data_IF_297979366983
#
_entry.id   IF_297979366983
#
_cell.length_a   1.000
_cell.length_b   1.000
_cell.length_c   1.000
_cell.angle_alpha   90.00
_cell.angle_beta   90.00
_cell.angle_gamma   90.00
#
_symmetry.space_group_name_H-M   'P 1'
#
loop_
_entity.id
_entity.type
_entity.pdbx_description
1 polymer ?
#
# COMPACT_ATOMS: atom_id res chain seq x y z
N UNK A 1 104.10 -78.27 10.03
CA UNK A 1 105.59 -77.69 9.28
C UNK A 1 106.36 -78.44 10.50
N UNK A 2 107.13 -79.14 10.09
CA UNK A 2 108.26 -79.58 11.24
C UNK A 2 109.44 -79.25 10.99
N UNK A 3 110.62 -78.64 12.13
CA UNK A 3 111.36 -77.94 12.40
C UNK A 3 112.60 -79.00 11.90
N UNK A 4 113.38 -78.77 11.67
CA UNK A 4 114.92 -79.54 11.35
C UNK A 4 115.29 -79.61 12.61
N UNK A 5 115.91 -80.97 12.80
CA UNK A 5 116.24 -81.93 14.22
C UNK A 5 117.30 -80.62 15.09
N UNK A 6 118.26 -80.10 13.99
CA UNK A 6 119.25 -79.02 14.45
C UNK A 6 118.39 -77.78 15.00
N UNK A 7 117.67 -77.22 14.47
CA UNK A 7 117.12 -76.08 14.79
C UNK A 7 116.11 -76.06 16.18
N UNK A 8 115.30 -77.62 15.97
CA UNK A 8 114.63 -78.14 17.10
C UNK A 8 115.70 -77.75 18.76
N UNK A 9 116.73 -78.42 18.50
CA UNK A 9 117.46 -78.16 19.64
C UNK A 9 117.93 -77.35 20.42
N UNK A 10 118.84 -75.76 18.95
CA UNK A 10 119.01 -74.82 19.52
C UNK A 10 118.12 -73.93 19.92
N UNK A 11 116.60 -73.94 19.38
CA UNK A 11 115.65 -73.32 19.62
C UNK A 11 115.08 -74.24 21.48
N UNK A 12 115.49 -75.28 21.35
CA UNK A 12 115.19 -75.72 22.84
C UNK A 12 115.91 -75.57 23.79
N UNK A 13 117.33 -75.77 23.28
CA UNK A 13 118.46 -75.03 24.31
C UNK A 13 118.22 -73.44 24.70
N UNK A 14 117.75 -72.57 23.74
CA UNK A 14 117.17 -71.30 24.46
C UNK A 14 116.47 -71.14 24.99
N UNK A 15 115.18 -71.87 24.59
CA UNK A 15 114.01 -71.55 25.55
C UNK A 15 114.45 -72.55 27.17
N UNK A 16 114.83 -73.69 27.16
CA UNK A 16 115.17 -74.08 28.67
C UNK A 16 115.91 -73.01 29.32
N UNK A 17 116.94 -72.21 28.95
CA UNK A 17 117.46 -71.05 29.33
C UNK A 17 116.66 -70.19 29.92
N UNK A 18 115.21 -69.81 28.88
CA UNK A 18 114.63 -68.65 29.26
C UNK A 18 113.42 -68.97 30.20
N UNK A 19 112.88 -69.94 29.94
CA UNK A 19 112.48 -70.74 31.25
C UNK A 19 112.70 -70.49 32.52
N UNK A 20 114.23 -71.45 32.95
CA UNK A 20 114.66 -70.89 34.23
C UNK A 20 115.42 -69.74 34.50
N UNK A 21 115.20 -68.78 33.46
CA UNK A 21 115.45 -67.38 33.66
C UNK A 21 114.13 -66.60 33.94
N UNK A 22 113.07 -67.11 33.73
CA UNK A 22 111.80 -66.82 34.09
C UNK A 22 111.60 -67.28 35.40
N UNK A 23 111.67 -68.68 35.62
CA UNK A 23 111.38 -69.01 37.11
C UNK A 23 112.66 -68.15 38.11
N UNK A 24 113.76 -67.85 37.79
CA UNK A 24 114.73 -66.65 38.56
C UNK A 24 113.77 -65.36 38.86
N UNK A 25 113.58 -64.92 37.79
CA UNK A 25 112.59 -63.60 37.86
C UNK A 25 111.36 -63.78 38.49
N UNK A 26 110.54 -64.42 38.91
CA UNK A 26 108.97 -65.36 39.40
C UNK A 26 109.48 -65.31 40.41
N UNK A 27 110.51 -65.92 40.98
CA UNK A 27 110.78 -65.82 42.49
C UNK A 27 111.28 -64.72 42.75
N UNK A 28 112.24 -63.46 42.15
CA UNK A 28 112.91 -62.12 42.47
C UNK A 28 111.38 -61.14 42.69
N UNK A 29 110.67 -62.10 41.72
CA UNK A 29 109.23 -61.13 41.93
C UNK A 29 108.30 -61.22 43.19
N UNK A 30 108.48 -62.78 43.60
CA UNK A 30 108.00 -63.11 45.39
C UNK A 30 108.31 -62.23 46.29
N UNK A 31 109.78 -62.77 45.96
CA UNK A 31 110.36 -61.60 46.74
C UNK A 31 109.88 -60.15 47.27
N UNK A 32 109.88 -59.38 45.82
CA UNK A 32 109.93 -57.93 46.03
C UNK A 32 108.60 -57.64 46.37
N UNK A 33 107.29 -58.46 45.99
CA UNK A 33 106.06 -58.55 46.90
C UNK A 33 106.02 -58.54 48.15
N UNK A 34 106.64 -59.77 48.52
CA UNK A 34 106.83 -59.74 49.89
C UNK A 34 107.59 -58.94 51.18
N UNK A 35 108.82 -58.01 50.42
CA UNK A 35 109.02 -56.93 50.70
C UNK A 35 108.13 -55.14 51.01
N UNK A 36 107.56 -55.17 49.33
CA UNK A 36 106.89 -54.30 49.64
C UNK A 36 105.62 -54.30 49.78
N UNK A 37 105.00 -55.04 50.97
CA UNK A 37 103.68 -55.46 51.58
C UNK A 37 103.41 -54.21 52.60
N UNK A 38 104.15 -53.41 52.80
CA UNK A 38 104.07 -52.31 54.18
C UNK A 38 104.28 -50.70 53.27
N UNK A 39 104.32 -50.30 51.88
CA UNK A 39 104.77 -49.52 52.10
C UNK A 39 104.26 -48.80 50.33
N UNK A 40 103.86 -49.38 49.90
CA UNK A 40 103.25 -49.49 48.27
C UNK A 40 101.48 -49.50 47.77
N UNK A 41 101.21 -48.45 47.00
CA UNK A 41 99.79 -48.63 46.55
C UNK A 41 99.33 -49.79 46.09
N UNK A 42 97.70 -50.30 46.63
CA UNK A 42 97.59 -51.48 46.25
C UNK A 42 97.24 -51.92 44.77
N UNK A 43 97.17 -50.64 43.88
CA UNK A 43 97.02 -51.31 42.60
C UNK A 43 98.52 -51.67 42.03
N UNK A 44 99.70 -51.06 42.65
CA UNK A 44 101.20 -51.68 42.39
C UNK A 44 101.34 -53.00 42.46
N UNK A 45 100.54 -53.57 43.95
CA UNK A 45 101.03 -54.81 44.43
C UNK A 45 100.19 -56.19 43.80
N UNK A 46 99.25 -55.45 43.31
CA UNK A 46 98.00 -55.93 42.47
C UNK A 46 98.70 -56.71 41.29
N UNK A 47 99.38 -55.47 40.30
CA UNK A 47 100.23 -55.32 39.13
C UNK A 47 101.10 -56.70 39.11
N UNK A 48 101.90 -56.56 40.19
CA UNK A 48 102.82 -57.30 40.24
C UNK A 48 102.46 -58.92 40.62
N UNK A 49 101.33 -58.76 41.20
CA UNK A 49 101.07 -60.21 41.60
C UNK A 49 99.97 -60.69 40.22
N UNK A 50 99.85 -59.84 39.48
CA UNK A 50 99.45 -59.91 37.90
C UNK A 50 100.54 -60.62 36.77
N UNK A 51 101.97 -59.98 36.75
CA UNK A 51 103.08 -59.91 36.26
C UNK A 51 103.65 -61.34 36.60
N UNK A 52 103.28 -61.44 37.93
CA UNK A 52 104.17 -62.50 38.68
C UNK A 52 103.62 -63.88 37.69
N UNK A 53 102.04 -63.87 37.93
CA UNK A 53 101.17 -65.16 37.32
C UNK A 53 101.59 -65.08 35.49
N UNK A 54 101.28 -64.33 35.27
CA UNK A 54 101.85 -64.05 33.70
C UNK A 54 103.05 -65.05 33.17
N UNK A 55 104.22 -64.27 34.24
CA UNK A 55 105.59 -64.93 34.42
C UNK A 55 105.73 -66.46 34.76
N UNK A 56 104.83 -66.62 35.39
CA UNK A 56 104.40 -68.73 35.33
C UNK A 56 103.81 -68.97 34.46
N UNK A 57 102.27 -68.67 34.14
CA UNK A 57 101.96 -68.71 32.99
C UNK A 57 103.13 -68.94 31.19
N UNK A 58 103.85 -68.04 31.19
CA UNK A 58 104.58 -68.28 30.18
C UNK A 58 106.00 -69.12 30.51
N UNK A 59 106.05 -69.67 31.80
CA UNK A 59 107.39 -70.27 32.10
C UNK A 59 107.03 -71.49 31.89
N UNK A 60 105.53 -71.54 32.47
CA UNK A 60 104.64 -73.12 32.42
C UNK A 60 104.61 -73.76 30.29
N UNK A 61 104.35 -72.58 29.54
CA UNK A 61 103.79 -72.63 28.44
C UNK A 61 105.55 -73.13 27.81
N UNK A 62 106.41 -72.44 28.02
CA UNK A 62 108.07 -72.79 27.41
C UNK A 62 108.70 -73.68 27.52
N UNK A 63 108.42 -74.28 29.41
CA UNK A 63 108.51 -75.71 29.48
C UNK A 63 108.08 -76.71 29.06
N UNK A 64 106.99 -76.38 28.49
CA UNK A 64 105.83 -77.50 27.64
C UNK A 64 106.20 -77.41 25.82
N UNK A 65 106.55 -76.09 25.63
CA UNK A 65 107.20 -76.07 24.41
C UNK A 65 108.32 -76.64 23.64
N UNK A 66 109.47 -76.27 25.04
CA UNK A 66 110.83 -76.99 25.49
C UNK A 66 110.48 -78.46 25.33
N UNK A 67 109.77 -79.01 26.20
CA UNK A 67 109.52 -80.78 26.06
C UNK A 67 108.64 -81.14 24.67
N UNK A 68 108.31 -80.19 24.20
CA UNK A 68 107.71 -80.81 22.82
C UNK A 68 108.75 -80.79 21.38
N UNK A 69 109.17 -79.53 21.53
CA UNK A 69 110.24 -79.17 20.36
C UNK A 69 112.01 -80.78 20.83
N UNK A 70 112.17 -80.72 22.34
CA UNK A 70 113.05 -82.14 22.53
C UNK A 70 112.66 -83.18 22.12
N UNK A 71 111.42 -83.65 22.32
CA UNK A 71 110.87 -85.10 22.12
C UNK A 71 110.48 -85.84 20.70
N UNK A 72 109.46 -84.46 20.75
CA UNK A 72 108.49 -84.82 19.07
C UNK A 72 108.75 -83.60 17.96
N UNK A 73 109.77 -82.74 18.35
CA UNK A 73 110.04 -82.03 17.03
C UNK A 73 108.67 -81.20 16.54
N UNK A 74 107.51 -81.07 17.32
CA UNK A 74 106.63 -80.24 16.98
C UNK A 74 106.37 -79.06 17.99
N UNK A 75 105.53 -78.31 17.79
CA UNK A 75 104.82 -77.17 18.29
C UNK A 75 103.45 -76.64 18.38
N UNK A 76 102.62 -77.84 18.44
CA UNK A 76 101.08 -77.83 18.27
C UNK A 76 100.43 -77.37 19.48
N UNK A 77 101.06 -77.12 20.78
CA UNK A 77 100.77 -76.82 21.76
C UNK A 77 100.31 -74.85 21.90
N UNK A 78 101.62 -75.10 21.47
CA UNK A 78 102.11 -73.00 21.16
C UNK A 78 100.70 -72.55 20.08
N UNK A 79 101.07 -73.16 18.53
CA UNK A 79 99.90 -72.91 17.76
C UNK A 79 97.99 -72.93 18.14
N UNK A 80 97.62 -74.04 19.09
CA UNK A 80 96.87 -73.93 19.71
C UNK A 80 96.69 -73.28 20.90
N UNK A 81 97.21 -72.74 21.71
CA UNK A 81 97.07 -71.42 22.41
C UNK A 81 97.07 -69.90 21.44
N UNK A 82 97.72 -70.16 20.97
CA UNK A 82 97.99 -68.82 19.61
C UNK A 82 96.44 -69.09 18.68
N UNK A 83 95.93 -70.02 18.29
CA UNK A 83 93.86 -69.94 17.76
C UNK A 83 92.71 -69.62 19.34
N UNK A 84 93.45 -70.14 20.02
CA UNK A 84 92.65 -69.78 21.57
C UNK A 84 92.76 -68.46 21.62
N UNK A 85 93.31 -67.75 22.00
CA UNK A 85 93.94 -66.56 22.00
C UNK A 85 93.14 -65.39 21.14
N UNK A 86 93.38 -65.87 19.68
CA UNK A 86 92.96 -65.48 18.37
C UNK A 86 90.92 -65.60 18.14
N UNK A 87 91.13 -66.61 19.08
CA UNK A 87 89.42 -67.09 19.18
C UNK A 87 88.72 -65.66 20.51
N UNK A 88 89.40 -66.06 21.53
CA UNK A 88 89.18 -65.04 22.57
C UNK A 88 89.14 -63.80 22.40
N UNK A 89 90.07 -63.20 21.43
CA UNK A 89 90.37 -62.04 20.86
C UNK A 89 88.77 -61.66 19.91
N UNK A 90 89.08 -62.55 19.09
CA UNK A 90 87.34 -62.30 18.03
C UNK A 90 86.38 -62.40 18.94
N UNK A 91 86.22 -63.20 20.04
CA UNK A 91 84.65 -63.43 20.97
C UNK A 91 84.84 -61.76 21.64
N UNK A 92 85.84 -61.55 22.41
CA UNK A 92 85.80 -59.97 23.01
C UNK A 92 85.28 -59.18 22.15
N UNK A 93 85.45 -58.97 20.77
CA UNK A 93 85.61 -57.97 19.71
C UNK A 93 83.62 -58.40 19.24
N UNK A 94 83.01 -59.15 19.50
CA UNK A 94 82.19 -59.21 19.03
C UNK A 94 81.27 -59.50 20.25
N UNK A 95 81.53 -59.31 21.00
CA UNK A 95 80.89 -58.92 22.71
C UNK A 95 80.57 -57.75 22.39
N UNK A 96 82.30 -56.73 22.50
CA UNK A 96 82.23 -55.63 22.39
C UNK A 96 81.09 -54.83 20.96
N UNK A 97 80.92 -55.43 20.23
CA UNK A 97 80.27 -54.95 18.92
C UNK A 97 78.55 -54.63 19.37
N UNK A 98 78.07 -56.07 19.80
CA UNK A 98 76.85 -56.68 20.39
C UNK A 98 76.63 -55.53 21.77
N UNK A 99 77.16 -55.32 22.56
CA UNK A 99 77.27 -54.08 23.44
C UNK A 99 76.88 -52.84 22.90
N UNK A 100 77.89 -52.42 21.68
CA UNK A 100 77.47 -51.01 21.24
C UNK A 100 76.14 -50.94 20.43
N UNK A 101 75.65 -52.10 19.86
CA UNK A 101 74.72 -52.43 19.23
C UNK A 101 73.18 -52.73 19.95
N UNK A 102 73.32 -53.07 21.34
CA UNK A 102 72.08 -53.28 22.15
C UNK A 102 72.17 -51.73 22.84
N UNK A 103 73.05 -51.05 23.06
CA UNK A 103 73.44 -49.68 23.54
C UNK A 103 72.58 -48.29 22.41
N UNK A 104 73.18 -48.95 21.51
CA UNK A 104 72.69 -47.95 20.84
C UNK A 104 71.23 -47.85 20.41
N UNK A 105 70.49 -49.61 20.49
CA UNK A 105 68.93 -49.96 20.17
C UNK A 105 68.36 -49.49 21.71
N UNK A 106 68.94 -49.05 22.87
CA UNK A 106 68.11 -48.87 23.88
C UNK A 106 68.07 -47.16 24.00
N UNK A 107 69.46 -46.52 23.14
CA UNK A 107 68.88 -45.18 23.17
C UNK A 107 67.72 -44.92 21.98
N UNK A 108 67.92 -45.38 20.91
CA UNK A 108 66.61 -45.02 19.60
C UNK A 108 65.49 -45.45 20.55
N UNK A 109 65.45 -46.64 21.53
CA UNK A 109 64.38 -46.88 21.60
C UNK A 109 63.38 -45.63 23.02
N UNK A 110 64.64 -45.43 23.70
CA UNK A 110 64.44 -44.26 24.06
C UNK A 110 64.03 -42.71 23.78
N UNK A 111 65.23 -42.70 22.58
CA UNK A 111 64.10 -41.37 22.05
C UNK A 111 62.88 -41.71 21.31
N UNK A 112 62.17 -42.68 20.78
CA UNK A 112 60.79 -42.94 20.18
C UNK A 112 59.74 -42.95 21.34
N UNK A 113 60.39 -43.51 22.56
CA UNK A 113 59.56 -42.94 23.86
C UNK A 113 59.13 -41.70 24.39
N UNK A 114 60.62 -41.05 24.23
CA UNK A 114 60.04 -39.63 24.78
C UNK A 114 59.46 -39.14 23.52
N UNK A 115 59.45 -39.13 22.02
CA UNK A 115 58.72 -39.01 21.19
C UNK A 115 57.05 -39.43 21.20
N UNK A 116 56.90 -40.49 21.20
CA UNK A 116 55.96 -41.08 21.52
C UNK A 116 54.91 -40.40 23.15
N UNK A 117 55.53 -39.70 23.71
CA UNK A 117 55.37 -39.37 25.02
C UNK A 117 54.70 -38.16 24.73
N UNK A 118 55.99 -36.86 24.40
CA UNK A 118 55.44 -35.85 23.31
C UNK A 118 54.03 -36.02 22.61
N UNK A 119 54.24 -37.01 21.32
CA UNK A 119 52.77 -36.80 20.44
C UNK A 119 51.47 -37.26 21.47
N UNK A 120 51.59 -37.80 22.60
CA UNK A 120 50.40 -38.37 23.56
C UNK A 120 50.15 -36.95 23.87
N UNK A 121 51.46 -36.36 24.68
CA UNK A 121 50.88 -34.97 25.33
C UNK A 121 49.97 -34.14 24.14
N UNK A 122 51.05 -33.54 23.08
CA UNK A 122 49.92 -32.81 22.22
C UNK A 122 48.46 -33.44 21.61
N UNK A 123 48.31 -34.84 21.47
CA UNK A 123 47.67 -35.15 21.34
C UNK A 123 46.58 -35.26 22.84
N UNK A 124 46.48 -35.15 23.15
CA UNK A 124 45.74 -34.53 24.69
C UNK A 124 45.59 -33.26 24.63
N UNK A 125 45.97 -32.46 24.43
CA UNK A 125 46.12 -30.92 24.35
C UNK A 125 45.10 -30.83 23.35
N UNK A 126 45.20 -31.22 21.89
CA UNK A 126 43.90 -31.21 20.65
C UNK A 126 42.85 -31.64 21.12
N UNK A 127 42.76 -32.71 21.59
CA UNK A 127 41.49 -33.16 21.66
C UNK A 127 40.69 -32.75 22.91
N UNK A 128 41.48 -32.09 24.01
CA UNK A 128 40.94 -30.70 25.01
C UNK A 128 39.78 -29.71 24.48
N UNK A 129 41.13 -28.85 23.68
CA UNK A 129 40.62 -27.70 22.67
C UNK A 129 39.97 -28.18 21.73
N UNK A 130 39.42 -29.31 20.93
CA UNK A 130 38.51 -29.77 20.34
C UNK A 130 36.70 -30.21 21.26
N UNK A 131 37.30 -30.52 22.39
CA UNK A 131 36.16 -30.29 23.30
C UNK A 131 35.54 -29.02 23.54
N UNK A 132 36.49 -28.09 23.87
CA UNK A 132 35.77 -27.23 24.31
C UNK A 132 35.12 -26.20 22.95
N UNK A 133 35.62 -26.04 21.32
CA UNK A 133 34.96 -25.92 20.90
C UNK A 133 33.72 -26.80 20.35
N UNK A 134 33.68 -28.13 21.13
CA UNK A 134 32.27 -27.98 20.43
C UNK A 134 31.72 -27.83 21.45
N UNK A 135 32.24 -27.67 23.06
CA UNK A 135 30.97 -27.04 24.00
C UNK A 135 30.13 -25.46 23.43
N UNK A 136 31.39 -24.76 22.89
CA UNK A 136 31.26 -23.24 22.52
C UNK A 136 30.31 -23.61 21.05
N UNK A 137 30.49 -24.24 19.85
CA UNK A 137 29.64 -24.26 19.26
C UNK A 137 28.06 -24.28 19.87
N UNK A 138 27.81 -25.49 20.43
CA UNK A 138 26.77 -25.90 21.07
C UNK A 138 25.67 -24.44 21.77
N UNK A 139 27.09 -23.99 22.20
CA UNK A 139 26.08 -22.83 23.28
C UNK A 139 25.89 -21.40 22.21
N UNK A 140 26.85 -21.21 20.80
CA UNK A 140 26.25 -20.56 20.47
C UNK A 140 25.06 -20.75 19.43
N UNK A 141 25.05 -22.14 19.21
CA UNK A 141 23.96 -22.77 17.95
C UNK A 141 23.03 -22.39 19.08
N UNK A 142 22.65 -22.71 20.69
CA UNK A 142 21.39 -22.45 21.60
C UNK A 142 21.29 -21.46 21.83
N UNK A 143 22.11 -20.50 21.60
CA UNK A 143 21.99 -18.30 21.65
C UNK A 143 21.39 -18.10 20.24
N UNK A 144 21.91 -18.78 19.00
CA UNK A 144 21.37 -18.48 17.83
C UNK A 144 19.99 -18.71 17.83
N UNK A 145 19.73 -19.87 17.78
CA UNK A 145 18.60 -20.50 18.02
C UNK A 145 17.15 -19.87 19.02
N UNK A 146 17.84 -19.20 20.09
CA UNK A 146 17.26 -18.78 20.94
C UNK A 146 16.57 -17.30 20.62
N UNK A 147 17.77 -16.60 20.19
CA UNK A 147 17.71 -15.58 19.37
C UNK A 147 16.13 -14.95 18.30
N UNK A 148 16.75 -16.20 17.52
CA UNK A 148 15.46 -16.23 16.12
C UNK A 148 14.34 -16.28 16.99
N UNK A 149 14.04 -17.36 17.40
CA UNK A 149 12.97 -17.45 18.48
C UNK A 149 12.06 -16.58 18.72
N UNK A 150 12.77 -15.14 19.72
CA UNK A 150 12.81 -13.97 20.24
C UNK A 150 12.05 -12.97 18.82
N UNK A 151 13.15 -13.21 18.19
CA UNK A 151 12.49 -12.43 16.33
C UNK A 151 11.01 -12.68 16.16
N UNK A 152 10.76 -13.76 15.66
CA UNK A 152 9.42 -14.50 15.52
C UNK A 152 8.62 -13.77 16.43
N UNK A 153 8.93 -13.80 17.70
CA UNK A 153 7.81 -13.92 18.79
C UNK A 153 7.41 -12.13 19.02
N UNK A 154 8.11 -11.32 18.92
CA UNK A 154 8.47 -9.82 18.54
C UNK A 154 7.85 -9.21 17.28
N UNK A 155 7.79 -10.30 15.90
CA UNK A 155 7.36 -9.65 14.90
C UNK A 155 5.79 -10.32 14.73
N UNK A 156 5.18 -11.42 15.55
CA UNK A 156 3.71 -11.52 15.92
C UNK A 156 2.99 -11.02 16.48
N UNK A 157 4.03 -10.41 17.80
CA UNK A 157 3.21 -9.34 18.75
C UNK A 157 3.20 -8.15 18.02
N UNK A 158 3.81 -7.30 17.40
CA UNK A 158 3.70 -6.15 16.35
C UNK A 158 2.79 -6.91 15.23
N UNK A 159 2.60 -7.47 14.66
CA UNK A 159 1.45 -8.02 13.52
C UNK A 159 0.35 -8.25 14.05
N UNK A 160 0.19 -8.62 15.50
CA UNK A 160 -1.18 -8.98 16.26
C UNK A 160 -1.61 -7.62 16.69
N UNK A 161 -0.68 -6.28 16.70
CA UNK A 161 -1.18 -5.11 17.30
C UNK A 161 -1.22 -4.23 15.96
N UNK A 162 -0.61 -4.92 15.16
CA UNK A 162 -1.43 -3.78 13.83
C UNK A 162 -2.54 -4.28 13.23
N UNK A 163 -2.93 -5.15 13.08
CA UNK A 163 -4.26 -5.94 13.44
C UNK A 163 -5.35 -5.54 13.79
N UNK A 164 -5.02 -5.54 15.01
CA UNK A 164 -6.17 -5.29 16.17
C UNK A 164 -6.41 -3.53 15.93
N UNK A 165 -5.07 -2.88 15.56
CA UNK A 165 -5.21 -1.44 14.96
C UNK A 165 -6.15 -1.03 13.98
N UNK A 166 -5.86 -1.81 12.74
CA UNK A 166 -6.58 -1.83 11.68
C UNK A 166 -8.16 -2.27 11.31
N UNK A 167 -8.80 -3.08 12.51
CA UNK A 167 -9.75 -3.73 12.49
C UNK A 167 -10.06 -2.66 13.41
N UNK A 168 -9.81 -1.87 14.07
CA UNK A 168 -10.51 -1.00 14.80
C UNK A 168 -10.70 0.36 14.47
N UNK A 169 -9.91 0.84 13.39
CA UNK A 169 -10.03 1.20 12.68
C UNK A 169 -10.93 1.15 11.44
N UNK A 170 -10.83 -0.19 10.76
CA UNK A 170 -12.33 -0.26 9.83
C UNK A 170 -13.26 -0.32 10.13
N UNK A 171 -13.36 -0.29 11.90
CA UNK A 171 -14.98 -0.68 12.80
C UNK A 171 -15.19 0.66 12.59
N UNK A 172 -14.36 1.66 12.92
CA UNK A 172 -15.14 3.13 12.83
C UNK A 172 -14.98 3.72 11.56
N UNK A 173 -14.61 3.31 10.49
CA UNK A 173 -15.02 3.86 9.18
C UNK A 173 -16.33 3.38 8.87
N UNK A 174 -16.82 2.18 9.20
CA UNK A 174 -17.91 1.36 8.78
C UNK A 174 -18.68 2.12 9.31
N UNK A 175 -18.70 2.20 10.70
CA UNK A 175 -19.47 3.24 11.85
C UNK A 175 -19.88 4.41 10.84
N UNK A 176 -18.96 5.09 10.65
CA UNK A 176 -18.81 6.35 9.58
C UNK A 176 -19.75 6.14 8.58
N UNK A 177 -19.41 5.87 7.51
CA UNK A 177 -20.09 5.20 5.93
C UNK A 177 -21.68 4.86 6.60
N UNK A 178 -21.78 4.09 7.63
CA UNK A 178 -23.37 3.24 7.95
C UNK A 178 -24.01 4.67 8.51
N UNK A 179 -23.47 6.12 9.10
CA UNK A 179 -24.00 7.18 9.39
C UNK A 179 -24.14 8.22 8.22
N UNK A 180 -23.01 8.13 7.17
CA UNK A 180 -22.89 9.35 6.52
C UNK A 180 -24.36 8.64 5.22
N UNK A 181 -24.21 7.29 5.18
CA UNK A 181 -25.44 7.08 4.22
C UNK A 181 -26.54 7.01 4.44
N UNK A 182 -27.36 7.04 5.99
CA UNK A 182 -28.51 7.18 6.76
C UNK A 182 -28.98 8.44 6.69
N UNK A 183 -27.84 9.64 6.95
CA UNK A 183 -27.89 10.92 6.28
C UNK A 183 -28.64 11.05 5.13
N UNK A 184 -27.57 10.60 4.39
CA UNK A 184 -27.95 11.05 2.73
C UNK A 184 -29.73 10.76 2.46
N UNK A 185 -29.63 9.19 2.87
CA UNK A 185 -31.56 8.49 2.43
C UNK A 185 -32.27 9.85 3.20
N UNK A 186 -31.74 10.34 3.93
CA UNK A 186 -32.69 11.21 4.94
C UNK A 186 -32.78 12.47 4.38
N UNK A 187 -31.82 13.00 3.67
CA UNK A 187 -31.98 14.02 3.15
C UNK A 187 -32.24 13.94 1.50
N UNK A 188 -31.96 13.13 0.82
CA UNK A 188 -32.93 12.59 -0.03
C UNK A 188 -34.27 12.53 -0.07
N UNK A 189 -35.09 11.79 0.80
CA UNK A 189 -36.40 11.75 1.35
C UNK A 189 -36.41 13.60 1.13
N UNK A 190 -35.92 14.15 2.53
CA UNK A 190 -36.41 15.42 2.74
C UNK A 190 -36.79 16.13 1.76
N UNK A 191 -35.43 16.27 0.83
CA UNK A 191 -35.36 16.74 -0.57
C UNK A 191 -36.63 16.31 -1.61
N UNK A 192 -37.10 15.41 -1.64
CA UNK A 192 -38.04 14.72 -2.35
C UNK A 192 -39.11 15.33 -2.05
N UNK A 193 -39.66 15.06 -0.74
CA UNK A 193 -40.76 15.80 -0.24
C UNK A 193 -41.25 17.26 -0.58
N UNK A 194 -39.76 18.16 -0.06
CA UNK A 194 -39.88 19.06 -0.32
C UNK A 194 -40.68 19.86 -1.92
N UNK A 195 -39.36 19.04 -2.83
CA UNK A 195 -39.54 19.04 -4.49
C UNK A 195 -40.98 19.02 -4.32
N UNK A 196 -42.00 18.24 -4.31
CA UNK A 196 -43.04 17.56 -4.05
C UNK A 196 -44.53 18.44 -3.91
N UNK A 197 -44.17 18.89 -2.26
CA UNK A 197 -44.77 20.18 -1.90
C UNK A 197 -44.71 21.50 -2.65
N UNK A 198 -43.59 21.80 -3.29
CA UNK A 198 -43.33 23.04 -3.80
C UNK A 198 -43.96 22.75 -5.34
N UNK A 199 -44.16 21.58 -5.88
CA UNK A 199 -44.76 21.56 -7.28
C UNK A 199 -46.03 21.63 -7.40
N UNK A 200 -46.93 20.76 -6.10
CA UNK A 200 -48.04 21.13 -5.46
C UNK A 200 -48.94 22.75 -5.42
N UNK A 201 -47.67 23.36 -4.65
CA UNK A 201 -48.13 24.73 -4.37
C UNK A 201 -48.20 25.56 -6.20
N UNK A 202 -47.19 25.56 -6.54
CA UNK A 202 -47.37 25.72 -8.35
C UNK A 202 -48.49 25.51 -8.69
N UNK A 203 -48.67 24.43 -9.11
CA UNK A 203 -49.57 24.03 -9.92
C UNK A 203 -51.30 24.67 -9.44
N UNK A 204 -51.70 24.59 -7.81
CA UNK A 204 -52.15 25.10 -7.08
C UNK A 204 -52.42 26.78 -7.70
N UNK A 205 -51.47 27.17 -7.52
CA UNK A 205 -51.32 28.69 -7.58
C UNK A 205 -51.62 28.75 -9.36
N UNK A 206 -50.99 28.31 -10.47
CA UNK A 206 -51.21 28.28 -11.82
C UNK A 206 -53.05 28.09 -12.09
N UNK A 207 -53.63 26.91 -11.20
CA UNK A 207 -55.09 26.96 -11.12
C UNK A 207 -55.95 28.54 -10.78
N UNK A 208 -55.34 28.91 -10.00
CA UNK A 208 -55.79 30.27 -9.22
C UNK A 208 -55.41 30.84 -10.10
N UNK A 209 -54.72 31.49 -11.33
CA UNK A 209 -53.92 32.52 -11.60
C UNK A 209 -54.70 31.65 -12.85
N UNK A 210 -55.15 31.07 -13.80
CA UNK A 210 -55.85 30.81 -14.94
C UNK A 210 -57.32 31.04 -14.62
N UNK A 211 -57.85 30.55 -13.39
CA UNK A 211 -59.20 30.65 -12.54
C UNK A 211 -59.14 32.45 -13.00
N UNK A 212 -58.18 33.78 -12.42
CA UNK A 212 -58.25 34.73 -12.24
C UNK A 212 -58.59 35.10 -13.97
N UNK A 213 -57.50 34.71 -14.30
CA UNK A 213 -57.57 35.38 -15.73
C UNK A 213 -58.98 35.30 -16.79
N UNK A 214 -59.97 34.22 -16.81
CA UNK A 214 -61.20 33.59 -16.98
C UNK A 214 -62.02 34.30 -16.18
N UNK A 215 -62.14 34.83 -15.03
CA UNK A 215 -63.30 36.01 -14.72
C UNK A 215 -63.14 37.06 -14.67
N UNK A 216 -61.55 37.42 -14.94
CA UNK A 216 -61.23 38.84 -15.71
C UNK A 216 -61.64 39.37 -16.81
N UNK A 217 -61.16 38.06 -17.82
CA UNK A 217 -61.67 38.19 -19.22
C UNK A 217 -63.22 38.10 -19.64
N UNK A 218 -64.01 37.49 -18.54
CA UNK A 218 -65.67 37.33 -18.80
C UNK A 218 -66.05 38.75 -18.17
N UNK A 219 -65.89 38.94 -17.30
CA UNK A 219 -66.09 40.54 -16.51
C UNK A 219 -65.57 41.42 -17.43
N UNK A 220 -64.68 42.00 -18.60
CA UNK A 220 -64.18 42.95 -19.41
C UNK A 220 -65.21 42.34 -20.53
N UNK A 221 -65.44 41.31 -21.35
CA UNK A 221 -67.17 40.86 -22.06
C UNK A 221 -68.10 41.52 -21.43
N UNK A 222 -68.56 40.97 -20.16
CA UNK A 222 -69.84 41.77 -19.96
C UNK A 222 -69.47 43.18 -19.99
N UNK A 223 -68.50 44.10 -19.36
CA UNK A 223 -68.18 45.50 -19.10
C UNK A 223 -68.12 45.58 -20.65
N UNK A 224 -67.35 45.33 -21.44
CA UNK A 224 -67.85 45.95 -23.26
C UNK A 224 -69.30 45.51 -23.89
N UNK A 225 -69.79 44.82 -23.65
CA UNK A 225 -71.18 44.24 -23.81
C UNK A 225 -72.45 46.14 -22.98
N UNK A 226 -72.32 46.04 -21.86
CA UNK A 226 -72.80 46.88 -21.30
C UNK A 226 -72.61 48.34 -21.78
N UNK A 227 -71.41 48.82 -21.78
CA UNK A 227 -71.10 50.06 -22.48
C UNK A 227 -71.49 49.97 -24.12
N UNK A 228 -71.20 48.90 -25.03
CA UNK A 228 -71.70 49.08 -25.71
C UNK A 228 -73.28 48.97 -25.91
N UNK A 229 -74.05 48.74 -25.33
CA UNK A 229 -75.55 48.59 -25.18
C UNK A 229 -76.19 49.95 -24.75
N UNK A 230 -74.97 50.92 -23.55
CA UNK A 230 -75.45 52.18 -23.39
C UNK A 230 -75.26 52.73 -24.70
N UNK A 231 -73.91 52.88 -25.21
CA UNK A 231 -73.82 53.73 -26.51
C UNK A 231 -75.10 53.69 -27.70
N UNK A 232 -75.12 51.85 -27.40
CA UNK A 232 -76.50 52.23 -28.23
C UNK A 232 -77.76 53.14 -28.41
N UNK A 233 -77.88 52.89 -27.20
CA UNK A 233 -79.33 53.33 -26.95
C UNK A 233 -79.34 54.93 -26.65
N UNK A 234 -78.12 55.13 -26.38
CA UNK A 234 -77.76 56.51 -26.59
C UNK A 234 -77.85 57.04 -27.82
N UNK A 235 -77.21 56.43 -28.83
CA UNK A 235 -77.81 56.74 -30.57
C UNK A 235 -78.84 56.92 -30.55
N UNK A 236 -79.50 55.67 -30.23
CA UNK A 236 -81.34 55.48 -30.37
C UNK A 236 -81.59 56.69 -29.89
N UNK A 237 -81.49 57.03 -28.86
CA UNK A 237 -82.02 57.92 -27.93
C UNK A 237 -82.18 59.31 -28.66
N UNK A 238 -81.07 59.94 -29.13
CA UNK A 238 -80.64 61.17 -29.87
C UNK A 238 -81.12 60.89 -30.96
N UNK A 239 -81.16 59.99 -31.77
CA UNK A 239 -81.99 59.75 -33.26
C UNK A 239 -83.75 59.93 -33.30
N UNK A 240 -83.96 59.58 -31.54
CA UNK A 240 -85.46 59.38 -31.71
C UNK A 240 -85.62 61.57 -31.32
N UNK A 241 -85.15 61.74 -30.65
CA UNK A 241 -85.34 63.03 -30.21
C UNK A 241 -84.69 64.07 -31.46
N UNK A 242 -84.07 64.05 -32.27
CA UNK A 242 -83.48 64.89 -33.42
C UNK A 242 -84.90 64.88 -34.17
N UNK A 243 -85.32 63.27 -34.40
CA UNK A 243 -86.88 63.24 -35.19
C UNK A 243 -88.10 64.36 -34.41
N UNK A 244 -88.18 63.82 -33.09
CA UNK A 244 -89.07 64.91 -32.40
C UNK A 244 -88.96 66.41 -33.02
N UNK A 245 -87.66 66.54 -32.65
CA UNK A 245 -87.09 68.19 -32.91
C UNK A 245 -87.46 68.78 -34.03
N UNK A 246 -87.27 67.88 -35.48
CA UNK A 246 -87.77 67.79 -37.18
C UNK A 246 -88.88 68.17 -36.72
N UNK A 247 -90.19 67.14 -36.49
CA UNK A 247 -91.63 67.30 -36.28
C UNK A 247 -92.19 68.27 -36.11
N UNK A 248 -91.37 68.89 -34.73
CA UNK A 248 -92.42 70.08 -33.76
C UNK A 248 -91.64 71.50 -34.97
N UNK A 249 -90.59 71.47 -35.52
CA UNK A 249 -90.38 72.29 -36.60
C UNK A 249 -91.53 72.24 -37.97
N UNK A 250 -91.54 71.13 -38.16
CA UNK A 250 -92.85 70.95 -39.59
C UNK A 250 -94.16 71.72 -38.89
N UNK A 251 -94.30 71.03 -37.71
CA UNK A 251 -95.46 71.72 -36.94
C UNK A 251 -95.77 72.52 -36.86
N UNK A 252 -94.53 73.54 -36.59
CA UNK A 252 -93.98 75.11 -36.45
C UNK A 252 -94.82 75.75 -37.35
N UNK A 253 -94.41 75.16 -38.25
CA UNK A 253 -93.84 75.61 -40.03
C UNK A 253 -95.70 75.96 -40.18
N UNK A 254 -96.57 74.86 -39.99
CA UNK A 254 -97.80 74.73 -40.31
C UNK A 254 -98.53 75.89 -40.00
N UNK A 255 -98.43 75.61 -38.33
CA UNK A 255 -99.33 77.39 -37.68
C UNK A 255 -98.99 78.03 -37.96
N UNK A 256 -97.64 78.66 -38.38
CA UNK A 256 -96.94 80.16 -38.97
C UNK A 256 -97.64 80.08 -40.12
N UNK A 257 -97.92 79.16 -40.93
CA UNK A 257 -98.47 79.04 -42.49
C UNK A 257 -99.78 78.82 -42.55
N UNK A 258 -101.16 78.48 -41.46
CA UNK A 258 -102.36 78.44 -41.21
C UNK A 258 -102.57 80.38 -40.14
N UNK A 259 -101.61 80.43 -39.35
CA UNK A 259 -101.83 82.06 -39.32
C UNK A 259 -101.85 82.84 -39.98
N UNK A 260 -101.15 82.88 -41.34
CA UNK A 260 -101.09 83.77 -42.26
C UNK A 260 -101.39 83.61 -43.21
N UNK A 261 -102.40 82.62 -43.16
CA UNK A 261 -103.53 82.17 -44.48
C UNK A 261 -104.42 82.94 -43.82
N UNK A 262 -104.78 82.48 -42.06
CA UNK A 262 -106.03 83.30 -41.51
C UNK A 262 -106.31 85.02 -41.50
N UNK A 263 -104.60 85.32 -41.08
CA UNK A 263 -104.83 87.07 -41.73
C UNK A 263 -105.28 87.50 -43.59
N UNK A 264 -104.41 86.43 -43.96
CA UNK A 264 -104.77 87.10 -45.80
C UNK A 264 -106.32 86.75 -45.63
N UNK A 265 -107.15 85.79 -45.27
CA UNK A 265 -108.55 85.56 -45.23
C UNK A 265 -109.64 86.84 -44.20
N UNK A 266 -108.93 87.26 -43.10
CA UNK A 266 -109.78 88.56 -42.47
C UNK A 266 -109.40 89.62 -43.17
N UNK A 267 -108.06 89.99 -43.62
CA UNK A 267 -107.89 91.45 -44.67
C UNK A 267 -108.61 90.98 -45.91
N UNK A 268 -108.85 90.20 -46.67
CA UNK A 268 -110.08 89.69 -48.07
C UNK A 268 -111.60 90.08 -47.36
N UNK A 269 -111.61 89.34 -46.19
CA UNK A 269 -113.18 89.87 -45.53
C UNK A 269 -113.40 91.32 -44.78
N UNK A 270 -112.19 91.67 -44.84
CA UNK A 270 -112.09 93.43 -44.02
C UNK A 270 -112.53 94.34 -45.76
N UNK A 271 -111.77 93.65 -46.43
CA UNK A 271 -112.17 94.40 -48.09
C UNK A 271 -113.28 94.70 -48.25
N UNK A 272 -113.84 92.86 -48.10
CA UNK A 272 -114.96 92.79 -48.85
C UNK A 272 -116.38 93.80 -47.99
N UNK A 273 -116.01 93.70 -46.77
CA UNK A 273 -116.81 94.63 -45.69
C UNK A 273 -117.09 95.86 -46.09
N UNK A 274 -116.02 96.43 -46.49
CA UNK A 274 -115.81 97.47 -46.69
C UNK A 274 -116.11 98.25 -48.01
N UNK A 275 -116.04 97.66 -48.86
CA UNK A 275 -116.78 97.59 -50.42
C UNK A 275 -118.21 97.52 -50.46
N UNK A 276 -118.60 96.27 -49.20
CA UNK A 276 -120.35 96.50 -49.10
C UNK A 276 -120.63 97.90 -48.52
N UNK A 277 -119.92 98.27 -47.25
CA UNK A 277 -120.31 99.49 -47.28
C UNK A 277 -119.99 100.64 -47.79
N UNK A 278 -119.03 101.03 -48.45
CA UNK A 278 -118.90 101.79 -50.07
C UNK A 278 -119.72 101.58 -50.90
N UNK A 279 -120.61 100.60 -51.34
CA UNK A 279 -121.72 100.29 -51.93
C UNK A 279 -122.92 100.44 -51.44
N UNK A 280 -123.12 100.56 -50.35
CA UNK A 280 -124.40 100.58 -49.14
C UNK A 280 -124.32 102.14 -49.49
N UNK A 281 -123.15 103.30 -48.51
CA UNK A 281 -123.02 104.20 -49.07
C UNK A 281 -123.68 104.92 -50.22
N UNK A 282 -122.81 104.65 -51.70
CA UNK A 282 -123.23 105.06 -52.52
C UNK A 282 -124.37 104.84 -52.76
N UNK A 283 -125.52 103.39 -52.71
CA UNK A 283 -126.75 103.56 -52.57
C UNK A 283 -127.15 103.89 -52.21
N UNK A 284 -127.18 104.51 -50.99
CA UNK A 284 -127.61 105.67 -50.04
C UNK A 284 -127.34 106.97 -50.71
N UNK A 285 -126.32 106.99 -51.27
CA UNK A 285 -126.20 108.57 -51.55
C UNK A 285 -127.02 108.73 -52.43
N UNK A 286 -127.10 107.82 -54.12
CA UNK A 286 -127.84 107.64 -54.64
C UNK A 286 -129.41 107.76 -54.95
N UNK A 287 -130.06 107.88 -53.18
CA UNK A 287 -131.16 107.62 -52.96
C UNK A 287 -131.61 109.17 -52.52
N UNK A 288 -130.59 109.61 -51.81
CA UNK A 288 -130.59 111.12 -51.03
C UNK A 288 -130.14 112.61 -51.98
N UNK A 289 -129.34 112.12 -53.51
CA UNK A 289 -129.50 112.87 -54.42
C UNK A 289 -130.47 112.81 -55.39
N UNK A 290 -131.61 112.29 -55.57
CA UNK A 290 -132.78 111.96 -56.15
C UNK A 290 -132.47 111.05 -57.56
N UNK A 291 -131.44 110.63 -57.71
CA UNK A 291 -131.12 109.99 -58.77
C UNK A 291 -131.68 108.43 -58.78
N UNK A 292 -132.79 108.05 -58.36
CA UNK A 292 -133.60 106.78 -57.99
C UNK A 292 -135.09 107.04 -58.51
N UNK A 293 -134.71 106.57 -60.33
CA UNK A 293 -136.36 106.76 -60.82
C UNK A 293 -137.39 105.85 -60.18
N UNK A 294 -138.22 105.89 -59.34
CA UNK A 294 -139.63 105.38 -58.93
C UNK A 294 -140.18 105.16 -60.40
N UNK A 295 -140.27 104.02 -60.18
CA UNK A 295 -141.55 103.59 -61.11
C UNK A 295 -142.43 102.53 -60.33
N UNK A 296 -143.23 102.52 -60.16
CA UNK A 296 -145.20 101.99 -59.78
C UNK A 296 -144.99 101.18 -60.97
N UNK A 297 -145.11 100.02 -61.23
CA UNK A 297 -146.47 99.21 -61.76
C UNK A 297 -146.72 98.00 -61.31
N UNK A 298 -148.04 97.31 -61.16
CA UNK A 298 -148.93 96.38 -60.80
C UNK A 298 -148.45 95.31 -61.45
N UNK A 299 -148.75 94.28 -61.08
CA UNK A 299 -148.38 92.39 -62.20
C UNK A 299 -147.59 91.90 -62.30
N UNK A 300 -147.68 90.55 -61.73
CA UNK A 300 -148.10 89.32 -61.63
C UNK A 300 -147.36 88.34 -61.13
N UNK A 301 -148.87 87.86 -60.52
CA UNK A 301 -148.68 86.18 -60.32
C UNK A 301 -147.32 85.16 -59.81
N UNK A 302 -147.92 84.22 -59.22
CA UNK A 302 -147.40 82.70 -59.39
C UNK A 302 -146.64 82.68 -57.75
N UNK A 303 -147.44 81.56 -56.65
CA UNK A 303 -148.12 81.03 -56.79
C UNK A 303 -147.32 79.51 -56.80
N UNK A 304 -147.51 78.77 -55.11
CA UNK A 304 -147.40 76.98 -54.84
C UNK A 304 -146.09 76.51 -54.19
N UNK A 305 -146.66 76.18 -52.86
CA UNK A 305 -146.56 74.69 -52.15
C UNK A 305 -146.06 73.37 -53.22
N UNK A 306 -144.73 72.84 -52.44
CA UNK A 306 -144.33 71.94 -51.91
C UNK A 306 -143.58 70.49 -51.66
N UNK A 307 -143.71 70.23 -50.44
CA UNK A 307 -142.37 69.25 -50.15
C UNK A 307 -142.42 67.78 -50.88
N UNK A 308 -141.81 67.02 -50.67
CA UNK A 308 -140.85 66.95 -49.60
C UNK A 308 -139.20 65.68 -49.91
N UNK A 309 -138.78 65.51 -49.01
CA UNK A 309 -137.94 64.41 -49.04
C UNK A 309 -136.51 63.51 -49.80
N UNK A 310 -135.35 63.36 -49.32
CA UNK A 310 -135.21 61.76 -50.02
C UNK A 310 -133.34 62.04 -50.56
N UNK A 311 -132.70 61.44 -49.08
CA UNK A 311 -131.72 60.42 -49.28
C UNK A 311 -130.85 60.28 -50.86
N UNK A 312 -129.39 60.53 -49.89
CA UNK A 312 -128.41 59.15 -50.21
C UNK A 312 -127.08 59.73 -50.54
N UNK A 313 -126.06 59.18 -49.33
CA UNK A 313 -125.29 58.35 -49.71
C UNK A 313 -123.81 58.64 -50.80
N UNK A 314 -122.53 59.24 -50.06
CA UNK A 314 -121.77 58.12 -50.27
C UNK A 314 -120.59 58.78 -49.91
N UNK A 315 -119.38 58.11 -48.77
CA UNK A 315 -118.24 57.74 -49.21
C UNK A 315 -117.44 58.64 -49.74
N UNK A 316 -116.28 58.71 -49.59
CA UNK A 316 -115.29 58.12 -49.09
C UNK A 316 -113.98 58.61 -48.28
#
# INVERSE_FOLDING_TARGET
MSVSLAQSLRLAAVLGECSERLDIFGHTLTVRISRRGGSAPAQEVARLKELKKDCQFISQHISRLYSELQQKQDFTSLQQLVMEEERMTKAKNLQREERKMVEQRKENLKRQEEEIQQRSGKLKDLNMLAEELKLQLKEKSSIIAHKKEMVVRMSEVELEQTQKKNIQAEKLLEERSGLLQKQLQWEARVHEETRMSLQNRNEGLQKQLLQWQERTEQTLKEMKQQVNNVQCNSTFNFDRLMEKKRMFREMEQVVIEDREKQKKLELQQAEVRAAIKLQAWWRGCMVRHGFSTFRKSENKKGKKKKKPEGKKNKKK
#
